data_IF_544249404784
#
_entry.id   IF_544249404784
#
_cell.length_a   1.000
_cell.length_b   1.000
_cell.length_c   1.000
_cell.angle_alpha   90.00
_cell.angle_beta   90.00
_cell.angle_gamma   90.00
#
_symmetry.space_group_name_H-M   'P 1'
#
loop_
_entity.id
_entity.type
_entity.pdbx_description
1 polymer ?
#
# COMPACT_ATOMS: atom_id res chain seq x y z
N UNK A 1 10.50 22.59 1.97
CA UNK A 1 9.86 21.77 1.11
C UNK A 1 8.65 20.49 2.40
N UNK A 2 8.21 20.03 1.28
CA UNK A 2 7.31 19.34 2.25
C UNK A 2 8.34 18.09 2.76
N UNK A 3 7.67 18.23 4.04
CA UNK A 3 8.30 17.20 4.76
C UNK A 3 8.62 15.67 4.06
N UNK A 4 9.30 14.72 3.64
CA UNK A 4 9.45 13.80 2.37
C UNK A 4 8.30 12.65 4.03
N UNK A 5 8.47 12.51 4.92
CA UNK A 5 7.88 11.85 6.01
C UNK A 5 5.92 12.03 5.65
N UNK A 6 5.81 13.31 5.63
CA UNK A 6 4.59 13.42 5.75
C UNK A 6 3.93 13.14 4.26
N UNK A 7 4.77 12.94 3.08
CA UNK A 7 4.84 12.34 1.79
C UNK A 7 4.79 10.73 1.96
N UNK A 8 5.25 10.08 2.35
CA UNK A 8 5.49 8.78 2.93
C UNK A 8 4.35 8.14 3.52
N UNK A 9 3.99 9.34 4.76
CA UNK A 9 2.40 8.33 5.40
C UNK A 9 1.12 8.93 4.66
N UNK A 10 1.13 9.38 4.11
CA UNK A 10 0.13 10.01 3.00
C UNK A 10 -0.25 8.79 2.06
N UNK A 11 0.80 8.25 1.40
CA UNK A 11 1.02 7.46 0.07
C UNK A 11 0.41 6.25 1.20
N UNK A 12 1.45 6.03 2.42
CA UNK A 12 0.41 4.62 3.65
C UNK A 12 -0.26 4.50 3.76
N UNK A 13 -1.39 6.08 4.06
CA UNK A 13 -2.37 5.75 4.36
C UNK A 13 -3.47 5.69 3.27
N UNK A 14 -3.39 6.13 2.09
CA UNK A 14 -3.82 6.16 0.97
C UNK A 14 -4.02 4.57 0.31
N UNK A 15 -2.66 3.93 0.53
CA UNK A 15 -2.57 2.54 0.00
C UNK A 15 -3.29 1.67 0.91
N UNK A 16 -3.89 1.81 2.24
CA UNK A 16 -4.11 1.12 3.48
C UNK A 16 -5.76 1.34 3.23
N UNK A 17 -6.05 2.40 2.95
CA UNK A 17 -7.51 2.73 2.83
C UNK A 17 -8.57 1.97 1.39
N UNK A 18 -7.35 2.39 0.15
CA UNK A 18 -7.55 1.83 -0.85
C UNK A 18 -7.40 0.01 -0.94
N UNK A 19 -6.78 -0.52 -0.12
CA UNK A 19 -6.21 -1.75 -0.42
C UNK A 19 -7.54 -2.76 0.45
N UNK A 20 -7.41 -2.08 1.72
CA UNK A 20 -8.47 -2.54 2.53
C UNK A 20 -10.13 -2.31 2.29
N UNK A 21 -10.34 -1.17 1.19
CA UNK A 21 -11.74 -1.41 0.43
C UNK A 21 -11.62 -2.18 -0.52
N UNK A 22 -10.59 -2.85 -0.95
CA UNK A 22 -10.63 -3.52 -2.08
C UNK A 22 -11.06 -5.15 -2.02
N UNK A 23 -10.50 -5.46 -0.10
CA UNK A 23 -10.83 -6.76 0.33
C UNK A 23 -12.02 -7.11 0.92
N UNK A 24 -12.97 -8.29 -0.21
CA UNK A 24 -14.50 -8.51 0.05
C UNK A 24 -14.43 -9.26 0.92
N UNK A 25 -13.61 -10.50 1.24
CA UNK A 25 -13.77 -11.67 1.53
C UNK A 25 -12.47 -11.48 3.18
N UNK A 26 -12.63 -10.62 3.39
CA UNK A 26 -11.71 -10.24 5.06
C UNK A 26 -11.52 -8.99 5.16
N UNK A 27 -11.42 -8.89 6.40
CA UNK A 27 -11.32 -7.38 7.52
C UNK A 27 -9.82 -7.60 7.31
N UNK A 28 -8.70 -6.41 6.59
CA UNK A 28 -7.51 -6.52 7.12
C UNK A 28 -7.37 -6.36 8.50
N UNK A 29 -8.16 -5.74 9.35
CA UNK A 29 -7.60 -5.03 10.19
C UNK A 29 -7.72 -6.28 11.50
N UNK A 30 -8.82 -6.91 11.34
CA UNK A 30 -9.44 -8.17 12.11
C UNK A 30 -8.82 -9.43 12.05
N UNK A 31 -8.48 -9.60 10.98
CA UNK A 31 -7.87 -10.90 10.34
C UNK A 31 -5.99 -10.98 10.17
N UNK A 32 -5.59 -11.60 11.02
CA UNK A 32 -4.22 -11.76 10.90
C UNK A 32 -3.71 -12.03 9.46
N UNK A 33 -2.86 -11.81 8.68
CA UNK A 33 -1.93 -11.83 7.65
C UNK A 33 -2.25 -13.15 6.85
N UNK A 34 -1.64 -14.14 7.79
CA UNK A 34 -1.46 -15.78 7.85
C UNK A 34 -2.94 -16.33 7.23
N UNK A 35 -3.79 -15.63 7.59
CA UNK A 35 -5.29 -15.98 7.17
C UNK A 35 -6.19 -15.34 6.10
N UNK A 36 -5.13 -14.18 5.57
CA UNK A 36 -5.21 -14.23 4.27
C UNK A 36 -5.55 -14.89 3.23
N UNK A 37 -6.95 -15.68 2.58
CA UNK A 37 -7.18 -16.35 1.12
C UNK A 37 -6.38 -15.82 0.33
N UNK A 38 -5.93 -16.98 -1.08
CA UNK A 38 -5.35 -16.37 -2.08
C UNK A 38 -6.09 -15.47 -3.57
N UNK A 39 -7.21 -15.10 -2.74
CA UNK A 39 -7.85 -13.84 -3.76
C UNK A 39 -7.29 -12.47 -3.08
N UNK A 40 -6.29 -12.15 -2.54
CA UNK A 40 -6.07 -10.78 -1.84
C UNK A 40 -6.22 -9.58 -3.03
N UNK A 41 -6.76 -8.83 -3.27
CA UNK A 41 -6.90 -7.77 -3.90
C UNK A 41 -5.86 -6.93 -4.14
N UNK A 42 -4.61 -6.82 -5.46
CA UNK A 42 -3.59 -5.95 -5.41
C UNK A 42 -3.88 -4.30 -5.86
N UNK A 43 -3.50 -3.24 -5.49
CA UNK A 43 -4.00 -1.89 -5.63
C UNK A 43 -2.80 -1.41 -6.25
N UNK A 44 -2.90 -0.70 -7.47
CA UNK A 44 -1.67 0.34 -8.73
C UNK A 44 -1.23 1.41 -7.63
N UNK A 45 0.04 1.32 -8.42
CA UNK A 45 0.38 3.11 -7.70
C UNK A 45 -0.36 4.24 -8.47
N UNK A 46 -1.17 3.97 -9.46
CA UNK A 46 -2.24 4.81 -10.56
C UNK A 46 -3.18 4.87 -9.79
N UNK A 47 -3.81 4.40 -8.92
CA UNK A 47 -4.70 4.65 -8.14
C UNK A 47 -4.94 5.34 -6.33
N UNK A 48 -3.42 5.06 -5.86
CA UNK A 48 -2.67 5.61 -5.21
C UNK A 48 -2.34 7.08 -5.78
N UNK A 49 -1.82 7.50 -6.61
CA UNK A 49 -1.70 8.77 -7.47
C UNK A 49 -3.30 9.36 -7.67
N UNK A 50 -4.20 9.25 -7.83
CA UNK A 50 -5.28 9.17 -8.01
C UNK A 50 -5.97 9.91 -6.87
N UNK A 51 -5.83 8.93 -5.85
CA UNK A 51 -6.95 9.45 -4.50
C UNK A 51 -5.96 10.33 -3.75
N UNK A 52 -4.45 10.30 -3.38
CA UNK A 52 -3.42 11.22 -3.04
C UNK A 52 -3.41 12.81 -3.54
N UNK A 53 -3.39 12.65 -4.88
CA UNK A 53 -3.14 13.76 -6.11
C UNK A 53 -1.97 14.51 -6.28
N UNK A 54 -1.19 13.08 -6.21
CA UNK A 54 0.28 13.16 -6.13
C UNK A 54 0.94 12.81 -7.53
N UNK A 55 2.17 12.95 -7.96
CA UNK A 55 2.69 12.64 -9.36
C UNK A 55 2.98 10.68 -8.83
N UNK A 56 2.53 10.17 -10.11
CA UNK A 56 2.84 9.12 -10.05
C UNK A 56 4.65 8.59 -9.50
N UNK A 57 5.46 9.41 -10.12
CA UNK A 57 6.73 9.06 -9.65
C UNK A 57 7.16 9.37 -8.04
N UNK A 58 6.55 10.26 -7.70
CA UNK A 58 6.80 10.54 -6.15
C UNK A 58 5.90 9.53 -5.53
N UNK A 59 4.49 8.91 -5.91
CA UNK A 59 4.17 7.62 -5.32
C UNK A 59 4.95 6.63 -5.25
N UNK A 60 6.01 6.14 -6.37
CA UNK A 60 6.94 4.93 -6.69
C UNK A 60 7.74 5.07 -5.70
N UNK A 61 8.22 6.42 -5.74
CA UNK A 61 9.55 6.96 -4.94
C UNK A 61 9.19 6.47 -3.36
N UNK A 62 8.26 7.13 -2.51
CA UNK A 62 7.09 6.74 -1.58
C UNK A 62 7.15 5.05 -1.16
N UNK A 63 6.19 4.65 -2.38
CA UNK A 63 6.12 2.76 -2.00
C UNK A 63 7.37 1.98 -1.93
N UNK A 64 8.60 2.47 -2.95
CA UNK A 64 9.68 1.68 -2.45
C UNK A 64 10.46 2.26 -1.14
N UNK A 65 10.40 3.27 -0.80
CA UNK A 65 10.90 3.35 0.42
C UNK A 65 10.37 3.25 1.79
N UNK A 66 8.60 2.42 1.74
CA UNK A 66 7.83 1.81 2.56
C UNK A 66 7.62 0.44 2.18
N UNK A 67 8.68 -0.02 0.96
CA UNK A 67 8.55 -1.56 0.81
C UNK A 67 9.79 -2.22 1.69
N UNK A 68 9.06 -3.20 2.45
CA UNK A 68 9.52 -4.12 3.04
C UNK A 68 9.31 -3.77 4.61
N UNK A 69 8.98 -2.64 4.88
CA UNK A 69 8.73 -1.59 6.48
C UNK A 69 7.02 -1.91 6.49
N UNK A 70 6.30 -1.24 5.76
CA UNK A 70 4.78 -1.16 5.93
C UNK A 70 4.60 -1.45 5.10
N UNK A 71 4.90 -2.13 3.78
CA UNK A 71 3.99 -2.78 2.82
C UNK A 71 4.79 -3.20 2.34
N UNK A 72 4.26 -4.23 0.55
CA UNK A 72 4.77 -5.20 0.09
C UNK A 72 3.93 -4.53 -1.43
N UNK A 73 5.05 -4.48 -1.76
CA UNK A 73 4.98 -4.23 -3.75
C UNK A 73 5.74 -5.13 -4.06
N UNK A 74 4.73 -5.22 -5.47
CA UNK A 74 5.45 -6.31 -6.69
C UNK A 74 5.33 -5.15 -7.80
N UNK A 75 7.01 -5.64 -8.61
CA UNK A 75 7.06 -4.97 -10.40
C UNK A 75 6.06 -5.82 -10.98
N UNK A 76 4.52 -5.03 -11.71
CA UNK A 76 4.18 -5.28 -12.80
C UNK A 76 4.17 -4.85 -13.89
N UNK A 77 5.59 -5.10 -14.89
CA UNK A 77 6.19 -4.56 -16.01
C UNK A 77 6.76 -3.32 -15.80
N UNK A 78 6.11 -1.94 -15.85
CA UNK A 78 5.87 -0.92 -16.02
C UNK A 78 5.37 -0.44 -14.35
N UNK A 79 4.31 -1.17 -14.16
CA UNK A 79 3.64 -0.52 -12.77
C UNK A 79 4.01 -1.04 -11.48
N UNK A 80 3.74 -0.85 -10.73
CA UNK A 80 3.86 -0.69 -9.04
C UNK A 80 2.90 -1.56 -8.17
N UNK A 81 2.20 -2.38 -8.04
CA UNK A 81 1.18 -3.35 -7.45
C UNK A 81 1.65 -2.91 -5.99
N UNK A 82 0.66 -2.84 -4.99
CA UNK A 82 0.66 -2.78 -3.82
C UNK A 82 -0.22 -4.27 -3.47
N UNK A 83 1.39 -5.19 -2.98
CA UNK A 83 0.02 -6.80 -2.85
C UNK A 83 -0.72 -6.79 -1.65
N UNK A 84 0.69 -6.29 -0.71
CA UNK A 84 0.48 -6.19 1.03
C UNK A 84 0.75 -5.01 1.72
N UNK A 85 -0.53 -5.12 2.70
CA UNK A 85 0.37 -3.78 3.34
C UNK A 85 0.47 -4.69 4.91
N UNK A 86 1.35 -3.92 5.95
CA UNK A 86 1.99 -4.74 6.83
C UNK A 86 1.33 -3.31 8.08
N UNK A 87 0.27 -3.61 9.05
CA UNK A 87 0.05 -3.09 10.18
C UNK A 87 1.36 -2.80 11.12
N UNK A 88 1.08 -1.38 11.39
CA UNK A 88 2.26 -1.43 12.17
C UNK A 88 3.04 -1.78 13.37
N UNK A 89 1.50 -2.24 14.21
CA UNK A 89 1.29 -3.63 15.27
C UNK A 89 1.78 -4.80 15.24
N UNK A 90 2.71 -5.34 13.99
CA UNK A 90 2.78 -6.61 14.15
C UNK A 90 4.09 -6.71 14.02
N UNK A 91 4.93 -7.30 14.70
CA UNK A 91 6.39 -7.37 14.71
C UNK A 91 6.69 -8.09 13.53
N UNK A 92 7.81 -7.73 12.68
CA UNK A 92 8.19 -8.83 11.92
C UNK A 92 9.45 -9.74 11.95
#
# INVERSE_FOLDING_TARGET
MPDDHTTDDIVHESALQLWAAAQTDFDPFEVPPEEWGPNVVPVRDADIAHDTHLDLAVVRESIGRLEGSRLVAEREGSDVVVTRIVPDDVPL
#
